data_IF_808455218853
#
_entry.id   IF_808455218853
#
_cell.length_a   1.000
_cell.length_b   1.000
_cell.length_c   1.000
_cell.angle_alpha   90.00
_cell.angle_beta   90.00
_cell.angle_gamma   90.00
#
_symmetry.space_group_name_H-M   'P 1'
#
loop_
_entity.id
_entity.type
_entity.pdbx_description
1 polymer ?
#
# COMPACT_ATOMS: atom_id res chain seq x y z
N UNK A 1 -21.84 -14.19 14.53
CA UNK A 1 -22.50 -15.48 13.64
C UNK A 1 -23.70 -15.98 13.81
N UNK A 2 -23.58 -16.74 15.11
CA UNK A 2 -24.50 -17.41 15.89
C UNK A 2 -25.53 -16.14 16.28
N UNK A 3 -26.33 -16.08 17.52
CA UNK A 3 -27.21 -15.69 17.97
C UNK A 3 -27.46 -14.35 18.26
N UNK A 4 -28.62 -13.49 17.79
CA UNK A 4 -29.03 -12.15 18.07
C UNK A 4 -28.57 -11.10 17.19
N UNK A 5 -27.24 -10.88 16.88
CA UNK A 5 -26.94 -9.94 15.80
C UNK A 5 -27.46 -10.06 14.44
N UNK A 6 -27.67 -8.85 13.65
CA UNK A 6 -28.28 -8.58 12.08
C UNK A 6 -27.13 -8.60 11.46
N UNK A 7 -25.78 -8.30 11.59
CA UNK A 7 -24.65 -7.10 11.20
C UNK A 7 -23.29 -7.75 11.42
N UNK A 8 -22.60 -8.51 10.81
CA UNK A 8 -21.06 -9.22 11.07
C UNK A 8 -20.42 -8.64 9.87
N UNK A 9 -20.59 -8.13 8.63
CA UNK A 9 -19.59 -7.48 8.05
C UNK A 9 -19.78 -5.77 7.42
N UNK A 10 -20.57 -5.68 8.00
CA UNK A 10 -21.26 -3.94 7.54
C UNK A 10 -20.38 -3.20 8.64
N UNK A 11 -20.32 -2.08 8.12
CA UNK A 11 -18.89 -1.22 8.73
C UNK A 11 -19.58 -0.57 10.44
N UNK A 12 -21.15 -0.66 10.49
CA UNK A 12 -21.74 -0.05 11.86
C UNK A 12 -21.89 1.81 11.69
N UNK A 13 -22.09 2.47 13.02
CA UNK A 13 -22.07 3.79 12.28
C UNK A 13 -20.92 4.42 11.68
N UNK A 14 -21.59 5.28 11.08
CA UNK A 14 -20.36 5.97 10.33
C UNK A 14 -20.55 7.76 11.08
N UNK A 15 -21.23 8.46 11.96
CA UNK A 15 -20.90 9.62 12.79
C UNK A 15 -21.61 9.61 13.95
N UNK A 16 -21.15 10.51 15.01
CA UNK A 16 -21.63 11.11 16.02
C UNK A 16 -22.74 11.56 15.58
N UNK A 17 -24.00 11.63 16.91
CA UNK A 17 -25.44 12.40 16.39
C UNK A 17 -25.66 13.26 16.46
N UNK A 18 -25.93 13.65 16.94
CA UNK A 18 -26.49 15.36 16.90
C UNK A 18 -25.11 16.98 16.60
N UNK A 19 -24.40 16.65 16.86
CA UNK A 19 -23.04 17.28 16.44
C UNK A 19 -21.59 15.74 16.28
N UNK A 20 -21.41 16.89 14.87
CA UNK A 20 -21.78 17.28 14.27
C UNK A 20 -22.57 17.54 13.06
N UNK A 21 -23.76 16.28 12.92
CA UNK A 21 -24.19 16.25 12.34
C UNK A 21 -24.15 16.05 11.16
N UNK A 22 -23.08 15.66 10.94
CA UNK A 22 -22.49 14.65 9.13
C UNK A 22 -21.48 14.40 9.17
N UNK A 23 -21.23 13.48 8.29
CA UNK A 23 -19.85 12.74 8.11
C UNK A 23 -18.85 13.39 7.95
N UNK A 24 -17.56 12.79 8.77
CA UNK A 24 -15.80 13.52 7.99
C UNK A 24 -15.98 13.32 7.22
N UNK A 25 -15.44 14.19 6.19
CA UNK A 25 -14.48 14.52 5.35
C UNK A 25 -13.11 12.93 5.03
N UNK A 26 -13.07 11.97 4.14
CA UNK A 26 -12.15 11.06 4.53
C UNK A 26 -12.56 9.96 5.44
N UNK A 27 -14.01 9.72 5.82
CA UNK A 27 -13.97 8.27 6.66
C UNK A 27 -13.77 7.38 6.12
N UNK A 28 -13.26 6.11 6.39
CA UNK A 28 -12.78 4.96 5.44
C UNK A 28 -14.55 4.62 5.20
N UNK A 29 -14.73 4.48 3.82
CA UNK A 29 -15.81 3.70 3.33
C UNK A 29 -15.42 2.27 2.38
N UNK A 30 -16.27 1.65 2.39
CA UNK A 30 -16.21 0.86 0.65
C UNK A 30 -15.82 1.78 -0.31
N UNK A 31 -14.81 1.25 -1.53
CA UNK A 31 -14.39 1.62 -2.40
C UNK A 31 -13.56 0.72 -3.16
N UNK A 32 -12.92 0.98 -4.18
CA UNK A 32 -11.84 0.85 -5.47
C UNK A 32 -10.38 0.22 -4.42
N UNK A 33 -10.19 -0.90 -4.76
CA UNK A 33 -8.90 -1.44 -3.55
C UNK A 33 -8.13 -1.93 -4.61
N UNK A 34 -6.56 -1.31 -4.68
CA UNK A 34 -5.26 -2.11 -5.74
C UNK A 34 -5.85 -1.08 -6.85
N UNK A 35 -4.43 -1.74 -7.77
CA UNK A 35 -4.37 -0.80 -8.67
C UNK A 35 -3.70 0.45 -9.23
N UNK A 36 -3.11 0.97 -7.62
CA UNK A 36 -2.46 1.91 -7.18
C UNK A 36 -1.18 1.82 -7.28
N UNK A 37 -0.04 2.65 -7.53
CA UNK A 37 1.34 2.84 -7.97
C UNK A 37 1.86 2.78 -6.01
N UNK A 38 2.99 1.36 -6.21
CA UNK A 38 3.25 1.48 -5.11
C UNK A 38 5.01 1.16 -5.04
N UNK A 39 5.43 1.81 -3.95
CA UNK A 39 6.92 1.90 -3.81
C UNK A 39 7.17 0.72 -2.45
N UNK A 40 8.08 0.16 -2.85
CA UNK A 40 8.68 -0.76 -1.68
C UNK A 40 9.93 -0.53 -1.45
N UNK A 41 10.31 -0.12 -0.05
CA UNK A 41 11.52 1.07 0.03
C UNK A 41 12.38 -0.31 0.58
N UNK A 42 13.74 -0.08 0.39
CA UNK A 42 15.10 -0.89 1.13
C UNK A 42 15.05 -2.18 0.76
N UNK A 43 14.44 -2.41 -0.42
CA UNK A 43 15.07 -4.10 -0.69
C UNK A 43 16.29 -4.08 -0.85
N UNK A 44 16.92 -5.49 -1.09
CA UNK A 44 18.36 -5.85 -1.41
C UNK A 44 18.69 -6.41 -2.83
N UNK A 45 19.36 -6.76 -3.52
CA UNK A 45 19.70 -6.71 -4.35
C UNK A 45 20.89 -8.25 -4.09
N UNK A 46 20.25 -9.77 -4.53
CA UNK A 46 20.68 -10.72 -4.19
C UNK A 46 22.36 -11.38 -5.33
N UNK A 47 22.04 -10.80 -6.18
CA UNK A 47 22.30 -11.10 -7.82
C UNK A 47 21.96 -10.41 -8.62
N UNK A 48 23.15 -9.76 -9.35
CA UNK A 48 22.83 -9.99 -10.54
C UNK A 48 23.73 -10.40 -11.83
N UNK A 49 22.70 -11.32 -12.90
CA UNK A 49 23.31 -12.10 -13.90
C UNK A 49 23.20 -11.23 -15.78
N UNK A 50 24.39 -10.62 -15.54
CA UNK A 50 24.59 -10.01 -17.10
C UNK A 50 24.49 -10.83 -18.37
N UNK A 51 24.31 -12.07 -17.86
CA UNK A 51 23.78 -13.26 -19.44
C UNK A 51 22.94 -13.33 -19.65
N UNK A 52 22.03 -13.24 -18.88
CA UNK A 52 20.65 -13.34 -19.00
C UNK A 52 19.58 -11.87 -18.82
N UNK A 53 20.73 -11.18 -18.37
CA UNK A 53 20.41 -9.41 -18.03
C UNK A 53 19.06 -9.17 -17.31
N UNK A 54 19.39 -10.14 -16.12
CA UNK A 54 18.15 -10.41 -14.80
C UNK A 54 18.52 -10.11 -13.60
N UNK A 55 18.08 -9.21 -13.29
CA UNK A 55 18.37 -8.74 -11.41
C UNK A 55 17.71 -9.63 -10.28
N UNK A 56 18.18 -10.01 -9.52
CA UNK A 56 17.55 -10.86 -8.28
C UNK A 56 17.35 -10.18 -6.72
N UNK A 57 15.88 -9.80 -6.77
CA UNK A 57 16.07 -8.62 -5.38
C UNK A 57 15.30 -9.68 -4.64
N UNK A 58 15.84 -9.68 -3.50
CA UNK A 58 15.24 -9.94 -1.98
C UNK A 58 13.93 -9.54 -1.25
N UNK A 59 13.11 -10.18 -1.39
CA UNK A 59 11.25 -10.06 -1.13
C UNK A 59 10.21 -9.78 -1.75
N UNK A 60 9.65 -9.18 -1.84
CA UNK A 60 8.17 -9.52 -2.36
C UNK A 60 7.65 -8.23 -3.26
N UNK A 61 7.40 -8.05 -4.81
CA UNK A 61 7.19 -6.93 -5.89
C UNK A 61 6.06 -6.49 -5.84
N UNK A 62 5.73 -5.55 -6.22
CA UNK A 62 4.26 -5.32 -6.78
C UNK A 62 3.74 -5.74 -7.84
N UNK A 63 2.51 -6.34 -7.64
CA UNK A 63 1.81 -7.13 -8.94
C UNK A 63 2.22 -7.85 -9.72
N UNK A 64 2.04 -8.94 -10.29
CA UNK A 64 1.70 -10.00 -10.85
C UNK A 64 3.36 -10.35 -12.01
N UNK A 65 3.72 -10.91 -12.32
CA UNK A 65 4.52 -11.33 -13.97
C UNK A 65 4.54 -10.61 -14.90
N UNK A 66 5.11 -9.48 -15.14
CA UNK A 66 5.01 -9.19 -16.56
C UNK A 66 4.28 -7.25 -16.33
N UNK A 67 4.35 -7.21 -15.17
CA UNK A 67 4.17 -5.60 -14.41
C UNK A 67 5.36 -5.03 -15.10
N UNK A 68 5.14 -3.67 -15.51
CA UNK A 68 6.29 -2.49 -15.62
C UNK A 68 6.68 -1.95 -14.03
N UNK A 69 7.92 -1.96 -13.72
CA UNK A 69 8.30 -1.55 -12.58
C UNK A 69 9.42 -0.19 -13.17
N UNK A 70 9.55 0.27 -12.22
CA UNK A 70 10.61 1.50 -11.60
C UNK A 70 11.42 1.37 -10.90
N UNK A 71 12.42 0.82 -10.32
CA UNK A 71 13.60 0.79 -10.02
C UNK A 71 14.34 1.51 -9.94
N UNK A 72 15.20 2.08 -8.56
CA UNK A 72 15.70 3.31 -8.47
C UNK A 72 16.73 3.10 -7.10
N UNK A 73 17.98 3.85 -6.71
CA UNK A 73 18.35 3.48 -5.68
C UNK A 73 17.36 4.23 -4.64
N UNK A 74 18.07 3.81 -3.17
CA UNK A 74 17.22 3.73 -2.34
C UNK A 74 16.89 5.47 -1.80
N UNK A 75 16.18 5.98 -1.63
CA UNK A 75 16.32 7.50 -1.00
C UNK A 75 15.86 7.00 0.55
N UNK A 76 17.05 7.93 1.32
CA UNK A 76 17.22 7.55 2.76
C UNK A 76 17.40 9.88 2.57
N UNK A 77 16.66 10.11 4.05
CA UNK A 77 16.32 11.34 4.07
C UNK A 77 17.71 11.56 5.00
N UNK A 78 17.99 12.67 4.97
CA UNK A 78 19.57 13.25 5.71
C UNK A 78 20.81 12.52 5.08
N UNK A 79 20.59 11.66 4.01
CA UNK A 79 21.90 10.89 3.91
C UNK A 79 22.18 11.07 2.27
N UNK A 80 20.93 11.00 1.36
CA UNK A 80 21.50 10.68 0.13
C UNK A 80 20.00 11.90 -0.59
N UNK A 81 19.43 12.50 0.33
CA UNK A 81 18.66 13.49 -0.19
C UNK A 81 18.52 14.64 0.88
N UNK A 82 18.29 15.93 0.46
CA UNK A 82 18.41 16.79 1.63
C UNK A 82 16.96 16.78 3.01
N UNK A 83 17.08 17.22 3.68
CA UNK A 83 15.96 17.18 4.77
C UNK A 83 14.63 18.04 4.69
N UNK A 84 15.10 19.18 3.88
CA UNK A 84 14.11 20.10 3.29
C UNK A 84 13.93 19.60 2.09
#
# INVERSE_FOLDING_TARGET
>A
MTHGSKSHRALGSIRAGTTPGRVYKGKKMPGRMGGTKRKIRKLKIVKIDKELNVVMIKGALPGKPGNLLRITPAKIVGVNIPKN
#
